data_IF_541114186113
#
_entry.id   IF_541114186113
#
_cell.length_a   1.000
_cell.length_b   1.000
_cell.length_c   1.000
_cell.angle_alpha   90.00
_cell.angle_beta   90.00
_cell.angle_gamma   90.00
#
_symmetry.space_group_name_H-M   'P 1'
#
loop_
_entity.id
_entity.type
_entity.pdbx_description
1 polymer ?
#
# COMPACT_ATOMS: atom_id res chain seq x y z
N UNK A 1 23.70 25.91 -18.87
CA UNK A 1 22.56 24.69 -18.88
C UNK A 1 21.02 25.74 -18.59
N UNK A 2 20.10 25.06 -19.29
CA UNK A 2 18.33 26.31 -19.08
C UNK A 2 18.22 26.12 -17.74
N UNK A 3 17.56 26.69 -16.82
CA UNK A 3 17.16 26.01 -15.73
C UNK A 3 15.46 25.23 -16.26
N UNK A 4 15.46 24.49 -15.23
CA UNK A 4 14.07 23.38 -15.36
C UNK A 4 13.00 24.65 -14.72
N UNK A 5 11.64 24.97 -15.40
CA UNK A 5 10.63 25.21 -15.25
C UNK A 5 9.27 24.18 -15.83
N UNK A 6 8.77 23.85 -14.25
CA UNK A 6 7.57 23.17 -14.56
C UNK A 6 6.06 23.58 -15.22
N UNK A 7 5.22 23.04 -16.15
CA UNK A 7 4.29 23.38 -16.61
C UNK A 7 3.43 24.90 -15.17
N UNK A 8 2.99 25.90 -15.55
CA UNK A 8 2.16 26.56 -14.26
C UNK A 8 0.82 25.76 -13.83
N UNK A 9 -0.07 24.84 -14.33
CA UNK A 9 -1.09 23.83 -13.56
C UNK A 9 -0.20 22.50 -12.88
N UNK A 10 1.02 22.20 -13.41
CA UNK A 10 1.44 21.50 -12.36
C UNK A 10 1.58 20.90 -11.12
N UNK A 11 0.90 20.26 -10.98
CA UNK A 11 0.48 20.52 -8.78
C UNK A 11 0.68 19.24 -8.45
N UNK A 12 2.30 18.86 -7.95
CA UNK A 12 2.04 17.67 -6.81
C UNK A 12 1.41 17.22 -5.88
N UNK A 13 0.79 18.49 -5.02
CA UNK A 13 -0.04 18.20 -4.19
C UNK A 13 -1.26 17.36 -4.88
N UNK A 14 -1.89 17.67 -5.81
CA UNK A 14 -3.32 17.50 -6.26
C UNK A 14 -3.18 16.21 -6.79
N UNK A 15 -1.64 15.72 -7.30
CA UNK A 15 -1.47 14.68 -7.79
C UNK A 15 -1.64 13.43 -6.36
N UNK A 16 -0.55 13.85 -6.07
CA UNK A 16 -0.88 12.97 -3.84
C UNK A 16 -1.72 12.79 -3.45
N UNK A 17 -2.56 13.76 -3.63
CA UNK A 17 -4.25 13.32 -2.72
C UNK A 17 -5.23 12.54 -3.81
N UNK A 18 -5.08 13.11 -5.07
CA UNK A 18 -5.60 12.07 -6.08
C UNK A 18 -5.52 10.65 -5.96
N UNK A 19 -4.09 10.19 -5.74
CA UNK A 19 -3.01 9.23 -5.40
C UNK A 19 -3.76 8.19 -4.17
N UNK A 20 -4.12 9.04 -3.27
CA UNK A 20 -4.35 8.64 -1.66
C UNK A 20 -5.52 8.20 -1.93
N UNK A 21 -6.40 9.05 -2.33
CA UNK A 21 -7.76 8.73 -2.74
C UNK A 21 -7.79 7.49 -3.21
N UNK A 22 -7.18 6.87 -4.39
CA UNK A 22 -7.01 5.98 -5.06
C UNK A 22 -6.84 4.63 -4.36
N UNK A 23 -5.42 4.97 -3.31
CA UNK A 23 -5.62 4.26 -2.79
C UNK A 23 -6.45 3.50 -1.47
N UNK A 24 -7.34 4.60 -0.99
CA UNK A 24 -8.18 4.25 -0.06
C UNK A 24 -9.24 3.39 -0.33
N UNK A 25 -9.63 3.90 -2.02
CA UNK A 25 -10.65 3.36 -2.78
C UNK A 25 -10.28 1.32 -2.22
N UNK A 26 -8.81 1.18 -3.10
CA UNK A 26 -8.00 0.03 -3.32
C UNK A 26 -8.40 -0.66 -2.31
N UNK A 27 -8.03 0.00 -0.71
CA UNK A 27 -8.25 -1.08 0.27
C UNK A 27 -9.76 -1.14 0.78
N UNK A 28 -10.59 -0.40 0.83
CA UNK A 28 -11.84 -0.73 1.13
C UNK A 28 -12.40 -1.58 0.16
N UNK A 29 -12.48 -1.62 -1.01
CA UNK A 29 -13.04 -2.54 -1.89
C UNK A 29 -12.12 -3.79 -2.27
N UNK A 30 -11.14 -3.63 -1.74
CA UNK A 30 -10.24 -5.11 -2.05
C UNK A 30 -9.40 -5.57 -1.43
N UNK A 31 -9.46 -5.03 0.44
CA UNK A 31 -8.33 -5.50 1.63
C UNK A 31 -9.80 -5.95 2.46
N UNK A 32 -9.23 -7.02 2.78
CA UNK A 32 -10.04 -7.72 4.20
C UNK A 32 -9.05 -7.22 5.20
N UNK A 33 -9.75 -5.64 5.65
CA UNK A 33 -8.83 -5.17 6.73
C UNK A 33 -9.12 -5.73 8.22
N UNK A 34 -10.00 -6.18 8.52
CA UNK A 34 -10.08 -6.97 9.60
C UNK A 34 -9.58 -8.45 9.96
N UNK A 35 -9.05 -8.96 8.51
CA UNK A 35 -8.25 -10.42 8.58
C UNK A 35 -6.67 -9.36 8.74
N UNK A 36 -6.47 -9.10 7.93
CA UNK A 36 -5.03 -7.79 8.36
C UNK A 36 -5.09 -7.89 9.61
N UNK A 37 -6.03 -6.88 10.29
CA UNK A 37 -5.89 -6.76 11.71
C UNK A 37 -5.61 -7.42 12.27
N UNK A 38 -6.02 -8.88 12.64
CA UNK A 38 -5.82 -10.04 13.29
C UNK A 38 -4.28 -10.51 12.76
N UNK A 39 -3.64 -10.73 11.78
CA UNK A 39 -2.32 -11.32 11.19
C UNK A 39 -1.66 -10.24 12.14
N UNK A 40 -1.60 -8.69 12.29
CA UNK A 40 -0.92 -7.90 12.83
C UNK A 40 -0.78 -8.08 14.14
N UNK A 41 -1.98 -8.57 14.90
CA UNK A 41 -2.24 -8.33 16.24
C UNK A 41 -1.85 -9.77 16.96
N UNK A 42 -2.30 -10.94 16.22
CA UNK A 42 -2.14 -12.37 16.24
C UNK A 42 -1.05 -13.13 15.78
N UNK A 43 -0.25 -12.87 14.68
CA UNK A 43 0.38 -12.89 13.58
C UNK A 43 -0.60 -14.14 12.93
N UNK A 44 0.51 -15.33 12.12
CA UNK A 44 -0.25 -16.39 11.01
C UNK A 44 -1.04 -17.51 11.87
N UNK A 45 -1.76 -17.93 11.22
CA UNK A 45 -2.47 -18.81 12.01
C UNK A 45 -1.41 -19.96 12.04
N UNK A 46 -1.74 -20.86 13.25
CA UNK A 46 -0.68 -22.44 13.71
C UNK A 46 -1.29 -23.48 12.23
N UNK A 47 0.08 -23.94 11.83
CA UNK A 47 -0.10 -25.06 11.04
C UNK A 47 -0.35 -24.49 9.72
N UNK A 48 -0.04 -23.77 8.65
CA UNK A 48 0.51 -23.34 7.78
C UNK A 48 1.43 -23.62 7.41
N UNK A 49 1.78 -24.04 5.85
CA UNK A 49 2.97 -24.26 5.04
C UNK A 49 3.53 -22.86 5.09
N UNK A 50 4.85 -22.99 4.99
CA UNK A 50 6.15 -22.29 4.80
C UNK A 50 6.08 -22.18 3.57
N UNK A 51 6.14 -20.78 2.89
CA UNK A 51 6.15 -20.88 1.76
C UNK A 51 7.97 -20.11 0.96
N UNK A 52 8.62 -20.62 -0.06
CA UNK A 52 10.44 -19.99 0.25
C UNK A 52 9.78 -18.89 -0.27
N UNK A 53 11.18 -17.86 -0.17
CA UNK A 53 12.01 -18.08 0.57
C UNK A 53 11.51 -18.04 2.33
N UNK A 54 10.30 -17.69 2.89
CA UNK A 54 9.74 -17.64 4.27
C UNK A 54 10.08 -18.73 5.00
N UNK A 55 10.69 -19.78 4.97
CA UNK A 55 11.08 -20.85 5.91
C UNK A 55 12.43 -20.42 6.78
N UNK A 56 12.33 -20.48 8.66
CA UNK A 56 13.40 -20.47 8.69
C UNK A 56 14.46 -21.22 8.51
N UNK A 57 15.79 -20.52 8.62
CA UNK A 57 16.94 -21.13 8.26
C UNK A 57 17.25 -22.57 8.86
#
# INVERSE_FOLDING_TARGET
GRRFVPAPDTSFAALREEQLDRLGDLIEHHADTDALWRLIESGAPQGLPFIPPGAPA
#
